data_IF_102556188582
#
_entry.id   IF_102556188582
#
_cell.length_a   1.000
_cell.length_b   1.000
_cell.length_c   1.000
_cell.angle_alpha   90.00
_cell.angle_beta   90.00
_cell.angle_gamma   90.00
#
_symmetry.space_group_name_H-M   'P 1'
#
loop_
_entity.id
_entity.type
_entity.pdbx_description
1 polymer ?
#
# COMPACT_ATOMS: atom_id res chain seq x y z
N UNK A 1 13.77 8.15 3.04
CA UNK A 1 13.80 8.95 2.39
C UNK A 1 13.61 9.84 3.65
N UNK A 2 14.16 11.54 3.59
CA UNK A 2 13.84 12.36 4.72
C UNK A 2 12.21 12.91 4.60
N UNK A 3 11.59 12.99 5.80
CA UNK A 3 10.61 13.43 5.69
C UNK A 3 10.71 15.20 6.53
N UNK A 4 10.35 16.34 5.62
CA UNK A 4 10.59 17.53 5.75
C UNK A 4 9.21 18.08 5.96
N UNK A 5 9.69 19.66 7.03
CA UNK A 5 8.69 20.00 7.62
C UNK A 5 7.70 20.60 6.50
N UNK A 6 7.95 20.45 5.23
CA UNK A 6 6.60 21.27 4.40
C UNK A 6 5.30 19.84 3.84
N UNK A 7 6.06 18.70 3.74
CA UNK A 7 5.48 17.47 3.65
C UNK A 7 4.90 17.30 4.74
N UNK A 8 5.22 18.00 6.19
CA UNK A 8 4.50 17.92 6.81
C UNK A 8 3.33 18.57 7.48
N UNK A 9 3.56 19.73 6.72
CA UNK A 9 2.63 20.89 6.78
C UNK A 9 1.53 20.74 5.42
N UNK A 10 2.12 20.11 4.72
CA UNK A 10 1.12 19.98 3.35
C UNK A 10 -0.04 18.78 3.42
N UNK A 11 0.27 17.78 4.39
CA UNK A 11 -0.51 16.52 5.20
C UNK A 11 -1.15 17.31 5.66
N UNK A 12 -1.12 17.94 6.88
CA UNK A 12 -1.84 18.52 8.18
C UNK A 12 -2.94 19.61 7.17
N UNK A 13 -2.13 19.99 6.82
CA UNK A 13 -3.49 20.85 5.32
C UNK A 13 -4.11 20.05 4.78
N UNK A 14 -3.81 18.67 4.32
CA UNK A 14 -4.66 18.09 3.83
C UNK A 14 -5.70 17.49 4.49
N UNK A 15 -5.15 17.28 5.70
CA UNK A 15 -6.19 16.61 6.66
C UNK A 15 -7.43 17.66 6.89
N UNK A 16 -6.68 18.82 7.29
CA UNK A 16 -7.49 19.93 7.45
C UNK A 16 -9.08 19.93 6.70
N UNK A 17 -8.23 20.05 5.61
CA UNK A 17 -8.76 19.92 3.95
C UNK A 17 -10.26 18.93 3.70
N UNK A 18 -9.84 17.73 4.25
CA UNK A 18 -10.93 16.64 4.02
C UNK A 18 -11.23 16.56 5.51
N UNK A 19 -11.33 16.67 5.84
CA UNK A 19 -12.00 16.72 7.39
C UNK A 19 -13.23 17.70 7.78
N UNK A 20 -14.32 16.68 8.16
CA UNK A 20 -15.68 17.72 8.37
C UNK A 20 -15.35 18.96 8.34
N UNK A 21 -14.48 19.31 9.32
CA UNK A 21 -14.31 20.76 9.05
C UNK A 21 -14.21 21.70 8.06
N UNK A 22 -13.82 21.17 6.73
CA UNK A 22 -13.57 22.34 5.64
C UNK A 22 -15.12 21.77 4.96
N UNK A 23 -15.88 20.89 5.18
CA UNK A 23 -17.02 20.90 4.68
C UNK A 23 -18.30 22.49 5.56
N UNK A 24 -17.94 22.47 6.36
CA UNK A 24 -18.46 23.33 7.61
C UNK A 24 -17.66 24.84 6.68
N UNK A 25 -16.57 24.56 6.75
CA UNK A 25 -15.66 26.18 6.35
C UNK A 25 -16.50 26.56 5.20
N UNK A 26 -16.54 25.76 3.85
CA UNK A 26 -17.76 25.55 2.72
C UNK A 26 -18.76 26.25 2.70
N UNK A 27 -20.06 25.93 3.73
CA UNK A 27 -21.01 26.15 3.73
C UNK A 27 -21.07 27.32 4.76
N UNK A 28 -20.42 28.27 5.28
CA UNK A 28 -20.17 29.36 5.90
C UNK A 28 -19.83 30.43 4.91
N UNK A 29 -18.85 29.92 3.67
CA UNK A 29 -18.36 31.00 2.50
C UNK A 29 -19.68 30.82 1.78
N UNK A 30 -20.54 29.99 1.46
CA UNK A 30 -21.71 29.93 1.03
C UNK A 30 -23.17 30.93 1.55
N UNK A 31 -23.08 30.76 2.85
CA UNK A 31 -23.70 31.64 3.62
C UNK A 31 -23.72 33.36 3.75
N UNK A 32 -22.42 33.37 3.77
CA UNK A 32 -21.71 34.59 4.04
C UNK A 32 -22.01 35.39 2.68
N UNK A 33 -21.37 34.54 1.06
CA UNK A 33 -22.18 35.25 0.10
C UNK A 33 -23.53 35.24 -0.10
N UNK A 34 -24.42 34.62 0.55
CA UNK A 34 -25.73 34.66 0.01
C UNK A 34 -26.58 36.02 0.62
N UNK A 35 -26.16 35.72 2.02
CA UNK A 35 -26.14 37.07 3.40
C UNK A 35 -25.86 38.42 2.35
N UNK A 36 -24.33 38.30 1.84
CA UNK A 36 -23.93 39.15 1.06
C UNK A 36 -24.90 39.82 -0.21
N UNK A 37 -25.18 39.05 -0.46
CA UNK A 37 -25.95 39.45 -2.16
C UNK A 37 -27.03 40.06 -1.72
N UNK A 38 -28.01 39.45 -0.91
CA UNK A 38 -29.33 39.53 -0.41
C UNK A 38 -29.81 41.15 0.27
N UNK A 39 -27.99 41.41 1.17
CA UNK A 39 -27.82 42.91 1.84
C UNK A 39 -27.67 44.03 0.86
N UNK A 40 -26.92 43.44 -0.30
CA UNK A 40 -26.84 44.62 -1.23
C UNK A 40 -27.80 44.33 -2.32
N UNK A 41 -28.52 43.95 -2.50
CA UNK A 41 -29.68 43.76 -3.33
C UNK A 41 -30.62 44.71 -2.48
N UNK A 42 -31.33 44.15 -1.08
CA UNK A 42 -31.50 45.17 -0.53
C UNK A 42 -31.08 46.62 -0.27
N UNK A 43 -30.16 46.70 -0.15
CA UNK A 43 -29.67 48.41 -0.19
C UNK A 43 -30.27 49.33 -1.30
N UNK A 44 -29.62 48.66 -2.85
CA UNK A 44 -30.07 49.20 -4.05
C UNK A 44 -31.38 48.86 -4.48
N UNK A 45 -32.17 48.02 -4.81
CA UNK A 45 -33.56 47.12 -5.03
C UNK A 45 -34.28 47.89 -4.58
N UNK A 46 -34.31 47.33 -3.04
CA UNK A 46 -35.57 47.43 -2.11
C UNK A 46 -35.40 45.90 -1.84
N UNK A 47 -36.24 45.71 -0.51
CA UNK A 47 -37.04 44.31 -0.76
C UNK A 47 -37.83 43.65 -1.44
N UNK A 48 -36.79 42.75 -2.02
CA UNK A 48 -37.41 41.61 -2.85
C UNK A 48 -38.94 41.05 -3.07
N UNK A 49 -39.38 41.30 -1.35
CA UNK A 49 -41.05 40.68 -1.17
C UNK A 49 -41.84 41.94 -1.14
N UNK A 50 -41.30 43.38 -1.67
CA UNK A 50 -42.04 44.80 -1.72
C UNK A 50 -43.11 44.61 -2.87
N UNK A 51 -44.30 44.75 -2.38
CA UNK A 51 -45.36 44.81 -3.62
C UNK A 51 -45.34 45.75 -4.91
N UNK A 52 -45.65 45.58 -5.75
CA UNK A 52 -44.84 46.12 -6.99
C UNK A 52 -45.31 47.58 -6.83
N UNK A 53 -46.64 47.74 -6.29
CA UNK A 53 -46.82 49.30 -5.82
C UNK A 53 -45.94 50.78 -5.27
N UNK A 54 -45.05 49.67 -4.37
CA UNK A 54 -44.28 50.47 -3.05
C UNK A 54 -42.97 50.50 -3.55
N UNK A 55 -42.53 49.47 -4.48
CA UNK A 55 -41.57 49.94 -5.20
C UNK A 55 -41.04 51.35 -5.84
N UNK A 56 -42.13 51.94 -6.71
CA UNK A 56 -42.01 53.12 -7.13
C UNK A 56 -41.76 54.09 -6.41
N UNK A 57 -42.63 54.19 -5.09
CA UNK A 57 -41.95 54.98 -4.12
C UNK A 57 -40.89 55.02 -3.34
N UNK A 58 -40.65 54.05 -3.13
CA UNK A 58 -38.69 53.59 -2.57
C UNK A 58 -37.87 54.15 -3.08
N UNK A 59 -37.56 53.91 -4.91
CA UNK A 59 -36.86 54.23 -5.78
C UNK A 59 -36.64 55.71 -5.77
N UNK A 60 -37.01 56.37 -4.80
CA UNK A 60 -36.88 57.58 -5.03
C UNK A 60 -35.69 58.25 -3.84
N UNK A 61 -35.40 57.55 -3.05
CA UNK A 61 -34.47 57.57 -1.89
C UNK A 61 -33.53 56.82 -1.97
N UNK A 62 -33.10 55.69 -2.46
CA UNK A 62 -32.13 54.85 -2.52
C UNK A 62 -31.60 54.74 -3.53
N UNK A 63 -31.76 55.65 -4.96
CA UNK A 63 -30.95 55.62 -5.98
C UNK A 63 -29.48 56.08 -6.11
N UNK A 64 -28.45 54.93 -5.43
CA UNK A 64 -27.24 54.48 -5.66
C UNK A 64 -27.07 54.11 -6.82
N UNK A 65 -26.34 55.06 -7.75
CA UNK A 65 -26.08 54.59 -9.06
C UNK A 65 -26.26 53.21 -9.40
N UNK A 66 -26.70 52.59 -9.66
CA UNK A 66 -26.05 50.79 -9.88
C UNK A 66 -24.79 50.48 -10.93
N UNK A 67 -23.56 49.87 -10.07
CA UNK A 67 -22.39 49.52 -10.79
C UNK A 67 -22.36 48.33 -11.19
N UNK A 68 -22.25 47.82 -12.08
CA UNK A 68 -22.78 46.46 -12.62
C UNK A 68 -21.71 45.73 -12.91
N UNK A 69 -20.08 46.54 -12.36
CA UNK A 69 -18.89 45.74 -12.33
C UNK A 69 -18.91 45.48 -10.64
N UNK A 70 -19.62 45.96 -9.99
CA UNK A 70 -19.98 45.46 -8.38
C UNK A 70 -20.83 43.98 -8.35
N UNK A 71 -21.89 43.89 -8.48
CA UNK A 71 -22.77 42.63 -9.20
C UNK A 71 -22.23 41.59 -9.71
N UNK A 72 -21.24 41.43 -11.01
CA UNK A 72 -20.19 40.73 -11.35
C UNK A 72 -19.72 40.07 -10.44
N UNK A 73 -18.86 41.18 -9.79
CA UNK A 73 -17.71 40.89 -8.70
C UNK A 73 -18.02 40.22 -7.16
N UNK A 74 -19.67 40.53 -7.26
CA UNK A 74 -20.34 39.62 -5.92
C UNK A 74 -20.78 38.52 -6.14
N UNK A 75 -21.24 38.38 -7.80
CA UNK A 75 -21.15 36.69 -7.94
C UNK A 75 -19.94 35.99 -8.22
N UNK A 76 -18.95 36.64 -8.48
CA UNK A 76 -17.98 35.73 -9.48
C UNK A 76 -16.96 35.31 -8.03
N UNK A 77 -16.84 36.52 -7.00
CA UNK A 77 -15.78 35.49 -5.80
C UNK A 77 -15.92 34.83 -5.06
N UNK A 78 -17.38 34.54 -4.84
CA UNK A 78 -17.65 33.29 -4.29
C UNK A 78 -17.21 31.60 -5.04
N UNK A 79 -17.77 32.23 -6.45
CA UNK A 79 -16.98 30.74 -7.37
C UNK A 79 -15.71 30.77 -7.05
N UNK A 80 -14.90 32.06 -7.30
CA UNK A 80 -13.59 32.21 -7.15
C UNK A 80 -13.24 31.38 -5.90
N UNK A 81 -13.65 31.53 -5.24
CA UNK A 81 -13.03 30.84 -3.65
C UNK A 81 -13.30 29.46 -3.70
N UNK A 82 -14.65 29.08 -3.86
CA UNK A 82 -15.37 27.85 -3.82
C UNK A 82 -14.01 26.67 -5.05
N UNK A 83 -13.48 27.50 -6.25
CA UNK A 83 -13.06 26.80 -6.88
C UNK A 83 -11.26 26.91 -6.77
N UNK A 84 -11.01 27.78 -5.36
CA UNK A 84 -9.45 27.53 -5.21
C UNK A 84 -9.63 26.71 -3.72
N UNK A 85 -10.55 26.70 -3.13
CA UNK A 85 -10.59 25.76 -2.01
C UNK A 85 -10.58 24.26 -2.68
N UNK A 86 -11.60 24.25 -3.47
CA UNK A 86 -11.84 22.57 -3.87
C UNK A 86 -10.40 22.37 -4.39
N UNK A 87 -9.63 23.03 -5.48
CA UNK A 87 -8.48 23.10 -5.89
C UNK A 87 -6.82 22.30 -5.45
N UNK A 88 -7.47 23.20 -3.83
CA UNK A 88 -6.47 23.29 -2.92
C UNK A 88 -6.64 21.88 -2.24
N UNK A 89 -8.21 21.75 -1.74
CA UNK A 89 -8.04 19.74 -1.49
C UNK A 89 -7.35 18.76 -2.50
N UNK A 90 -7.80 19.19 -3.90
CA UNK A 90 -7.38 18.08 -4.84
C UNK A 90 -5.65 18.07 -4.67
N UNK A 91 -5.31 19.18 -4.75
CA UNK A 91 -3.73 19.32 -4.70
C UNK A 91 -2.94 18.30 -3.25
N UNK A 92 -3.85 18.83 -2.36
CA UNK A 92 -3.08 18.30 -1.16
C UNK A 92 -3.73 17.00 -0.23
N UNK A 93 -4.86 16.45 -0.98
CA UNK A 93 -5.15 14.66 -0.99
C UNK A 93 -4.44 14.19 -1.55
N UNK A 94 -3.45 14.32 -1.50
CA UNK A 94 -1.95 13.14 -1.96
C UNK A 94 -0.71 13.54 -1.27
N UNK A 95 -0.86 14.45 0.01
CA UNK A 95 0.70 14.03 0.23
C UNK A 95 0.33 13.13 1.67
N UNK A 96 1.71 12.25 1.21
CA UNK A 96 1.64 11.00 2.40
C UNK A 96 2.05 11.80 3.80
N UNK A 97 1.67 10.30 4.70
CA UNK A 97 1.44 10.61 5.83
C UNK A 97 3.08 10.25 6.50
N UNK A 98 3.75 11.01 7.52
CA UNK A 98 5.29 10.40 7.84
C UNK A 98 5.33 9.17 8.03
N UNK A 99 4.27 8.19 8.61
CA UNK A 99 4.01 7.14 8.86
C UNK A 99 3.27 6.12 7.57
N UNK A 100 3.98 6.74 6.14
CA UNK A 100 3.60 5.62 5.19
C UNK A 100 4.76 4.46 5.41
N UNK A 101 3.73 3.55 5.06
CA UNK A 101 4.90 2.05 5.58
C UNK A 101 4.97 1.21 3.86
N UNK A 102 6.59 0.78 3.35
CA UNK A 102 6.23 0.96 2.17
C UNK A 102 7.06 -0.55 2.14
N UNK A 103 7.13 -1.86 1.37
CA UNK A 103 8.14 -2.41 1.11
C UNK A 103 9.52 -1.96 1.06
N UNK A 104 10.41 -2.74 1.36
CA UNK A 104 11.92 -2.44 1.81
C UNK A 104 12.33 -2.98 0.24
N UNK A 105 13.37 -1.78 -0.36
CA UNK A 105 14.65 -2.51 -1.40
C UNK A 105 15.12 -3.96 -0.72
N UNK A 106 15.58 -4.51 0.57
CA UNK A 106 15.66 -5.29 0.75
C UNK A 106 15.67 -6.85 0.96
N UNK A 107 16.07 -7.36 0.03
CA UNK A 107 15.64 -8.92 0.30
C UNK A 107 15.75 -10.05 1.48
N UNK A 108 14.83 -10.36 2.26
CA UNK A 108 15.49 -11.54 3.01
C UNK A 108 14.79 -13.01 2.69
N UNK A 109 15.79 -13.67 2.97
CA UNK A 109 15.46 -15.35 2.86
C UNK A 109 14.93 -15.19 4.02
N UNK A 110 13.19 -15.64 4.38
CA UNK A 110 12.59 -16.42 5.35
C UNK A 110 12.50 -17.69 5.22
N UNK A 111 12.47 -18.17 4.61
CA UNK A 111 12.58 -19.82 4.36
C UNK A 111 13.26 -20.33 3.20
N UNK A 112 13.28 -22.20 3.74
CA UNK A 112 14.14 -22.87 2.56
C UNK A 112 13.09 -24.07 2.68
N UNK A 113 12.33 -24.51 1.71
CA UNK A 113 11.48 -25.51 1.62
C UNK A 113 11.60 -26.62 0.59
N UNK A 114 10.86 -27.34 0.41
CA UNK A 114 10.72 -28.51 -0.81
C UNK A 114 9.10 -28.76 -1.54
N UNK A 115 9.08 -28.49 -2.48
CA UNK A 115 7.73 -28.72 -3.60
C UNK A 115 7.29 -30.00 -3.45
N UNK A 116 5.66 -29.78 -2.33
CA UNK A 116 4.74 -31.09 -2.53
C UNK A 116 3.96 -31.12 -3.77
N UNK A 117 3.61 -30.00 -4.05
CA UNK A 117 2.60 -29.97 -4.94
C UNK A 117 2.63 -29.12 -5.63
N UNK A 118 2.55 -29.70 -7.53
CA UNK A 118 2.22 -28.45 -7.97
C UNK A 118 1.16 -28.73 -8.76
N UNK A 119 0.15 -27.53 -8.93
CA UNK A 119 -1.33 -27.65 -9.73
C UNK A 119 -1.34 -26.71 -10.81
N UNK A 120 -0.89 -27.57 -12.15
CA UNK A 120 -0.61 -26.58 -13.61
C UNK A 120 -1.79 -25.98 -14.03
N UNK A 121 -3.35 -26.38 -13.75
CA UNK A 121 -4.64 -25.96 -13.73
C UNK A 121 -4.75 -24.34 -13.10
N UNK A 122 -4.55 -24.58 -11.74
CA UNK A 122 -4.84 -23.54 -11.10
C UNK A 122 -3.92 -22.32 -11.17
N UNK A 123 -2.14 -22.60 -11.38
CA UNK A 123 -0.94 -22.19 -11.25
C UNK A 123 -0.68 -22.18 -9.57
N UNK A 124 -0.75 -23.04 -8.97
CA UNK A 124 -0.35 -23.07 -7.51
C UNK A 124 0.69 -24.10 -6.94
N UNK A 125 1.67 -23.70 -6.21
CA UNK A 125 2.40 -24.71 -5.68
C UNK A 125 2.35 -25.27 -3.67
N UNK A 126 2.29 -26.13 -3.43
CA UNK A 126 2.72 -25.92 -2.26
C UNK A 126 3.99 -26.36 -1.74
N UNK A 127 4.64 -25.78 -0.81
CA UNK A 127 5.60 -26.18 -0.09
C UNK A 127 5.97 -26.38 1.38
N UNK A 128 6.69 -27.28 1.30
CA UNK A 128 7.08 -27.77 2.47
C UNK A 128 8.50 -27.39 3.35
N UNK A 129 8.30 -26.99 4.62
CA UNK A 129 9.63 -26.39 4.78
C UNK A 129 9.81 -26.84 6.80
N UNK A 130 10.57 -26.33 7.56
CA UNK A 130 11.01 -27.07 8.75
C UNK A 130 9.41 -26.70 9.74
N UNK A 131 9.09 -25.37 9.54
CA UNK A 131 7.95 -25.75 10.35
C UNK A 131 6.40 -25.30 10.09
N UNK A 132 6.29 -25.99 8.63
CA UNK A 132 5.23 -26.35 8.02
C UNK A 132 5.33 -27.11 7.30
N UNK A 133 4.34 -28.61 7.87
CA UNK A 133 4.35 -29.88 7.04
C UNK A 133 3.12 -30.07 5.61
N UNK A 134 3.00 -31.28 5.23
CA UNK A 134 2.57 -31.95 4.35
C UNK A 134 0.98 -31.35 4.35
N UNK A 135 0.09 -31.41 5.71
CA UNK A 135 -0.61 -31.17 5.73
C UNK A 135 -1.21 -29.59 5.94
N UNK A 136 0.03 -28.58 5.78
CA UNK A 136 -0.52 -27.47 5.97
C UNK A 136 0.52 -26.28 5.32
N UNK A 137 1.25 -26.72 3.67
CA UNK A 137 2.00 -26.18 3.06
C UNK A 137 1.85 -24.58 3.02
N UNK A 138 2.85 -24.38 2.52
CA UNK A 138 2.69 -23.06 2.11
C UNK A 138 2.60 -22.74 0.97
N UNK A 139 1.56 -22.18 0.69
CA UNK A 139 0.99 -21.70 -1.27
C UNK A 139 1.34 -20.68 -1.54
N UNK A 140 2.38 -20.93 -2.75
CA UNK A 140 2.56 -20.11 -3.64
C UNK A 140 0.97 -20.11 -4.91
N UNK A 141 0.85 -19.14 -5.64
CA UNK A 141 0.54 -18.61 -6.98
C UNK A 141 1.08 -18.06 -7.88
N UNK A 142 1.20 -18.00 -9.28
CA UNK A 142 1.38 -17.32 -10.04
C UNK A 142 0.52 -16.38 -9.87
N UNK A 143 1.20 -15.08 -9.82
CA UNK A 143 0.15 -14.01 -10.24
C UNK A 143 -0.88 -13.69 -9.02
N UNK A 144 0.04 -13.86 -7.70
CA UNK A 144 -1.12 -13.61 -6.49
C UNK A 144 -0.99 -12.34 -6.38
N UNK A 145 -2.23 -12.56 -5.15
CA UNK A 145 -2.29 -10.99 -4.94
C UNK A 145 -1.91 -10.53 -4.10
N UNK A 146 -0.98 -9.59 -3.71
CA UNK A 146 -0.14 -8.91 -2.51
C UNK A 146 -1.03 -8.51 -1.62
N UNK A 147 -0.29 -9.24 -0.88
CA UNK A 147 -0.97 -8.32 0.95
C UNK A 147 -0.89 -6.90 0.92
N UNK A 148 -1.58 -6.34 1.36
CA UNK A 148 -1.09 -4.57 1.71
C UNK A 148 -1.63 -4.41 2.80
N UNK A 149 -0.87 -3.04 3.74
CA UNK A 149 -1.31 -2.97 5.24
C UNK A 149 -2.98 -3.12 5.34
N UNK A 150 -3.94 -2.44 4.71
CA UNK A 150 -5.04 -2.82 4.78
C UNK A 150 -6.03 -4.28 4.60
N UNK A 151 -4.96 -5.13 4.65
CA UNK A 151 -5.88 -6.71 4.47
C UNK A 151 -6.15 -6.99 5.96
N UNK A 152 -7.65 -7.19 6.18
CA UNK A 152 -8.38 -7.72 7.23
C UNK A 152 -8.01 -8.53 8.29
N UNK A 153 -7.03 -9.70 7.77
CA UNK A 153 -6.46 -10.83 8.10
C UNK A 153 -5.15 -11.14 7.31
N UNK A 154 -4.31 -11.55 8.27
CA UNK A 154 -3.14 -11.46 7.53
C UNK A 154 -2.13 -12.83 7.96
N UNK A 155 -2.28 -14.04 7.18
CA UNK A 155 -1.64 -14.91 7.52
C UNK A 155 -0.01 -15.26 7.46
N UNK A 156 0.32 -16.46 8.09
CA UNK A 156 1.91 -16.61 7.47
C UNK A 156 1.98 -16.72 6.07
N UNK A 157 3.02 -16.20 5.37
CA UNK A 157 3.12 -16.36 4.18
C UNK A 157 1.80 -15.98 3.26
N UNK A 158 1.06 -15.35 3.73
CA UNK A 158 0.43 -14.81 2.75
C UNK A 158 0.52 -14.18 1.38
N UNK A 159 -0.28 -13.96 0.46
CA UNK A 159 0.47 -13.42 -0.61
C UNK A 159 1.98 -13.64 -1.49
N UNK A 160 1.90 -14.82 -0.42
CA UNK A 160 3.16 -15.58 -1.86
C UNK A 160 3.19 -15.61 -3.35
N UNK A 161 3.92 -15.37 -4.12
CA UNK A 161 4.02 -15.42 -5.73
C UNK A 161 5.50 -15.67 -6.03
N UNK A 162 4.89 -16.84 -6.88
CA UNK A 162 6.07 -17.41 -8.02
C UNK A 162 5.95 -16.57 -9.34
N UNK A 163 6.91 -16.69 -10.00
CA UNK A 163 6.81 -15.63 -11.22
C UNK A 163 6.42 -16.71 -12.67
N UNK A 164 6.37 -16.67 -13.51
CA UNK A 164 5.58 -17.94 -14.52
C UNK A 164 6.98 -18.28 -14.86
N UNK A 165 7.88 -18.34 -15.27
CA UNK A 165 9.33 -18.49 -15.50
C UNK A 165 9.80 -19.75 -14.51
N UNK A 166 9.87 -19.55 -13.30
CA UNK A 166 10.00 -20.07 -11.84
C UNK A 166 9.08 -21.55 -12.24
N UNK A 167 7.57 -21.12 -12.14
CA UNK A 167 6.56 -22.16 -12.32
C UNK A 167 6.78 -23.23 -13.40
N UNK A 168 6.71 -22.63 -14.27
CA UNK A 168 7.17 -23.72 -15.22
C UNK A 168 8.76 -24.60 -15.63
N UNK A 169 9.17 -24.19 -14.62
CA UNK A 169 10.43 -25.45 -14.12
C UNK A 169 10.58 -25.92 -12.64
N UNK A 170 9.06 -25.44 -12.31
CA UNK A 170 9.17 -26.60 -10.64
C UNK A 170 8.62 -27.86 -11.17
N UNK A 171 8.72 -29.19 -10.15
CA UNK A 171 8.37 -30.29 -10.34
C UNK A 171 8.65 -30.41 -8.06
N UNK A 172 7.58 -31.42 -8.17
CA UNK A 172 7.39 -32.21 -6.91
C UNK A 172 8.70 -33.06 -6.95
N UNK A 173 9.59 -32.12 -5.23
CA UNK A 173 10.48 -32.39 -5.03
C UNK A 173 11.84 -31.85 -5.43
N UNK A 174 11.38 -30.51 -5.60
CA UNK A 174 12.78 -29.43 -5.98
C UNK A 174 12.39 -28.84 -4.43
N UNK A 175 13.45 -28.12 -4.42
CA UNK A 175 14.22 -27.69 -3.61
C UNK A 175 14.04 -26.01 -3.84
N UNK A 176 13.63 -25.22 -2.89
CA UNK A 176 13.11 -23.93 -2.87
C UNK A 176 13.55 -23.06 -1.95
N UNK A 177 13.65 -21.37 -2.12
CA UNK A 177 13.78 -20.71 -1.29
C UNK A 177 12.52 -19.83 -1.06
N UNK A 178 12.47 -19.11 -0.07
CA UNK A 178 11.27 -17.99 0.16
C UNK A 178 11.94 -16.82 0.27
N UNK A 179 12.00 -15.77 -0.40
CA UNK A 179 12.76 -14.24 -0.11
C UNK A 179 11.47 -13.55 0.10
N UNK A 180 11.34 -12.51 1.22
CA UNK A 180 10.68 -11.41 1.37
C UNK A 180 11.18 -10.17 1.07
N UNK A 181 10.58 -9.18 0.89
CA UNK A 181 10.60 -7.60 0.97
C UNK A 181 9.74 -7.01 2.21
N UNK A 182 10.41 -7.30 3.37
CA UNK A 182 10.27 -6.87 4.81
C UNK A 182 9.53 -5.17 4.25
N UNK A 183 8.17 -4.79 5.30
CA UNK A 183 7.80 -3.61 5.48
C UNK A 183 8.75 -2.52 6.51
N UNK A 184 8.82 -1.51 5.84
CA UNK A 184 9.77 -0.39 6.42
C UNK A 184 8.70 0.85 5.71
N UNK A 185 9.33 1.75 6.99
CA UNK A 185 9.34 3.04 7.48
C UNK A 185 9.48 3.51 5.77
N UNK A 186 9.16 4.33 4.98
CA UNK A 186 9.08 5.34 4.01
C UNK A 186 9.72 5.94 4.38
N UNK A 187 9.75 7.15 5.00
CA UNK A 187 10.54 7.91 5.70
C UNK A 187 11.36 7.65 7.15
N UNK A 188 12.75 8.03 7.13
CA UNK A 188 13.75 7.63 7.83
C UNK A 188 13.24 8.51 9.68
N UNK A 189 13.29 9.61 9.01
CA UNK A 189 12.82 10.85 10.80
C UNK A 189 11.41 10.49 10.98
N UNK A 190 10.50 9.63 10.53
CA UNK A 190 9.18 9.57 10.47
C UNK A 190 8.74 10.04 11.71
N UNK A 191 9.43 9.24 12.66
CA UNK A 191 9.06 9.31 14.74
C UNK A 191 9.21 10.94 15.09
N UNK A 192 9.82 11.85 14.59
CA UNK A 192 10.12 13.57 14.64
C UNK A 192 8.67 13.88 14.40
N UNK A 193 7.80 13.03 14.09
CA UNK A 193 6.57 13.73 13.67
C UNK A 193 5.19 13.36 14.27
N UNK A 194 5.71 12.36 15.27
CA UNK A 194 4.37 11.62 15.99
C UNK A 194 5.30 10.05 15.90
N UNK A 195 3.95 9.46 16.79
CA UNK A 195 4.29 8.01 16.80
C UNK A 195 3.02 7.14 16.94
N UNK A 196 2.91 6.76 15.98
CA UNK A 196 1.62 5.76 15.25
C UNK A 196 1.60 4.53 15.86
N UNK A 197 0.73 4.08 17.10
CA UNK A 197 1.41 2.93 17.37
C UNK A 197 0.41 1.95 16.61
N UNK A 198 -0.46 2.09 15.84
CA UNK A 198 -1.55 1.43 14.72
C UNK A 198 -0.09 0.77 13.85
N UNK A 199 0.52 1.90 13.25
CA UNK A 199 1.44 1.53 12.24
C UNK A 199 2.26 1.09 12.37
N UNK A 200 3.00 1.41 13.48
CA UNK A 200 3.99 0.07 14.39
C UNK A 200 3.73 -1.05 14.23
N UNK A 201 2.13 -1.38 14.73
CA UNK A 201 1.65 -2.68 15.03
C UNK A 201 1.44 -3.35 13.61
N UNK A 202 1.07 -2.72 12.43
CA UNK A 202 0.47 -3.22 11.47
C UNK A 202 1.98 -4.06 11.03
N UNK A 203 2.87 -2.84 10.66
CA UNK A 203 4.58 -3.57 10.41
C UNK A 203 4.95 -4.41 11.10
N UNK A 204 5.23 -4.41 12.08
CA UNK A 204 5.26 -5.56 13.12
C UNK A 204 4.44 -7.50 12.64
N UNK A 205 3.53 -6.76 12.22
CA UNK A 205 2.37 -8.23 11.88
C UNK A 205 2.48 -8.33 10.46
N UNK A 206 2.96 -7.06 9.72
CA UNK A 206 3.51 -7.42 8.08
C UNK A 206 5.06 -8.51 8.17
N UNK A 207 5.43 -8.18 8.84
CA UNK A 207 6.56 -8.43 9.21
C UNK A 207 7.01 -9.80 9.45
N UNK A 208 6.43 -10.15 10.53
CA UNK A 208 6.22 -11.22 11.77
C UNK A 208 5.53 -12.58 10.36
N UNK A 209 4.47 -11.92 9.68
CA UNK A 209 3.86 -13.06 9.01
C UNK A 209 4.59 -13.53 7.55
N UNK A 210 5.48 -12.75 7.31
CA UNK A 210 6.48 -12.90 6.26
C UNK A 210 5.84 -12.73 5.41
N UNK A 211 4.86 -11.71 4.99
CA UNK A 211 4.33 -11.54 3.69
C UNK A 211 4.62 -11.55 2.33
N UNK A 212 4.32 -11.75 1.30
CA UNK A 212 4.28 -11.48 0.09
C UNK A 212 5.51 -12.16 -0.26
N UNK A 213 5.93 -13.34 -0.56
CA UNK A 213 7.46 -13.96 -0.24
C UNK A 213 7.53 -14.14 -2.06
N UNK A 214 8.46 -14.27 -2.69
CA UNK A 214 9.01 -15.03 -3.85
C UNK A 214 9.40 -16.32 -4.05
N UNK A 215 8.70 -16.62 -4.58
CA UNK A 215 9.23 -18.40 -4.19
C UNK A 215 10.42 -18.56 -5.70
N UNK A 216 12.13 -19.34 -5.14
CA UNK A 216 12.95 -19.42 -6.43
C UNK A 216 13.52 -20.52 -6.85
N UNK A 217 13.65 -21.35 -7.17
CA UNK A 217 13.87 -22.65 -7.40
C UNK A 217 15.47 -22.19 -6.66
N UNK A 218 16.14 -23.36 -6.41
CA UNK A 218 17.41 -23.24 -5.62
C UNK A 218 17.84 -24.88 -6.74
N UNK A 219 18.67 -24.56 -7.45
CA UNK A 219 19.97 -25.62 -8.47
C UNK A 219 20.45 -26.72 -6.90
N UNK A 220 19.47 -27.97 -7.00
CA UNK A 220 20.69 -28.79 -6.16
C UNK A 220 22.05 -29.02 -6.56
N UNK A 221 22.80 -28.95 -5.24
CA UNK A 221 23.93 -28.58 -5.14
C UNK A 221 24.74 -30.02 -5.49
N UNK A 222 24.99 -29.91 -6.35
CA UNK A 222 26.45 -31.23 -7.26
C UNK A 222 27.06 -31.82 -6.12
N UNK A 223 27.32 -31.28 -5.02
CA UNK A 223 28.11 -31.90 -3.90
C UNK A 223 27.73 -33.54 -3.13
N UNK A 224 26.43 -33.31 -3.35
CA UNK A 224 25.79 -35.05 -2.84
C UNK A 224 26.17 -36.13 -3.98
N UNK A 225 26.62 -35.70 -5.27
CA UNK A 225 26.93 -36.50 -5.94
C UNK A 225 28.08 -37.04 -5.56
N UNK A 226 29.10 -36.18 -4.99
CA UNK A 226 30.33 -36.85 -5.23
C UNK A 226 30.57 -37.74 -3.79
N UNK A 227 30.27 -37.30 -2.72
CA UNK A 227 29.89 -38.46 -1.86
C UNK A 227 29.44 -39.59 -1.55
N UNK A 228 28.52 -39.55 -2.64
CA UNK A 228 27.66 -41.25 -2.90
C UNK A 228 28.31 -42.11 -3.67
N UNK A 229 29.42 -41.30 -4.60
CA UNK A 229 30.48 -42.08 -5.30
C UNK A 229 31.57 -42.43 -5.00
N UNK A 230 32.13 -41.86 -3.95
CA UNK A 230 33.23 -41.93 -2.82
C UNK A 230 32.64 -43.43 -1.64
N UNK A 231 31.71 -42.92 -1.02
CA UNK A 231 31.20 -44.45 -0.56
C UNK A 231 30.59 -45.71 -1.44
N UNK A 232 30.39 -45.51 -2.40
CA UNK A 232 30.35 -46.84 -3.68
C UNK A 232 31.29 -47.62 -3.71
N UNK A 233 32.17 -46.11 -4.17
CA UNK A 233 33.88 -46.86 -4.49
C UNK A 233 34.74 -47.78 -3.23
N UNK A 234 34.50 -46.79 -2.47
CA UNK A 234 34.92 -47.00 -0.93
C UNK A 234 34.40 -49.06 -0.63
N UNK A 235 32.84 -48.83 -0.89
CA UNK A 235 32.20 -50.45 -0.51
C UNK A 235 32.54 -51.53 -1.40
N UNK A 236 32.91 -50.94 -3.13
CA UNK A 236 33.38 -51.85 -3.84
C UNK A 236 34.67 -52.06 -3.76
N UNK A 237 35.55 -51.65 -3.53
CA UNK A 237 36.95 -51.88 -3.09
C UNK A 237 36.80 -53.17 -1.90
N UNK A 238 36.02 -52.17 -0.74
CA UNK A 238 36.35 -53.26 0.13
C UNK A 238 35.81 -54.85 -0.06
N UNK A 239 34.88 -54.77 -0.44
CA UNK A 239 34.07 -55.76 -1.12
C UNK A 239 35.27 -56.78 -2.07
N UNK A 240 35.87 -56.37 -2.92
CA UNK A 240 36.99 -57.31 -3.94
C UNK A 240 37.92 -57.38 -2.90
N UNK A 241 38.32 -56.50 -2.21
CA UNK A 241 39.75 -56.77 -0.91
C UNK A 241 39.09 -58.32 -0.19
N UNK A 242 37.98 -58.06 0.12
CA UNK A 242 37.28 -59.36 0.67
C UNK A 242 37.35 -60.31 0.11
N UNK A 243 37.38 -60.63 -1.47
CA UNK A 243 37.07 -61.54 -2.15
C UNK A 243 38.67 -62.78 -2.57
N UNK A 244 39.30 -61.53 -2.41
CA UNK A 244 40.68 -62.14 -2.46
C UNK A 244 41.55 -62.70 -1.39
N UNK A 245 41.09 -62.15 -0.31
CA UNK A 245 41.65 -63.13 0.83
C UNK A 245 40.76 -64.61 1.29
N UNK A 246 39.56 -64.63 0.55
CA UNK A 246 39.03 -65.83 1.03
C UNK A 246 39.89 -66.87 -0.23
N UNK A 247 40.56 -66.47 -1.12
CA UNK A 247 41.43 -67.74 -1.88
C UNK A 247 42.08 -68.27 -1.85
N UNK A 248 43.22 -67.65 -0.55
CA UNK A 248 44.56 -67.97 -0.48
C UNK A 248 44.37 -68.68 1.15
N UNK A 249 43.83 -69.97 1.37
CA UNK A 249 43.24 -70.47 2.77
C UNK A 249 43.08 -72.07 1.94
N UNK A 250 43.61 -73.09 2.07
CA UNK A 250 43.84 -74.42 1.84
C UNK A 250 44.42 -74.98 0.26
#
# INVERSE_FOLDING_TARGET
MEYTKLNYLLFKMGNLFNSKLFMIVVALVIIIGVTLFFVYDYKNDGPVLSRPNDHNEQKGKHSKKRNGKTEIWLAVIPVIILLVLFGTRMALSHASAPDTIVPSKTEKKVATGKVVLVNNSTGKVGITTKDRKDDNPIVARVNNIPVTPDTPLISSYAGTSISNKQFLSLTVGDNVKINVHPYEWLYKNHDEYGNDEHASHVISMLNQAKVNGEVIKIKADSHTKKNSNKNLKLNRAKAQNATYSSGLGY
#
